data_IF_145898371470
#
_entry.id   IF_145898371470
#
_cell.length_a   1.000
_cell.length_b   1.000
_cell.length_c   1.000
_cell.angle_alpha   90.00
_cell.angle_beta   90.00
_cell.angle_gamma   90.00
#
_symmetry.space_group_name_H-M   'P 1'
#
loop_
_entity.id
_entity.type
_entity.pdbx_description
1 polymer ?
2 polymer ?
3 non-polymer ?
4 non-polymer ?
5 water ?
#
# COMPACT_ATOMS: atom_id res chain seq x y z
N UNK A 3 13.72 7.05 3.69
CA UNK A 3 12.82 7.69 2.71
C UNK A 3 11.39 7.85 3.28
N UNK A 4 11.00 6.93 4.17
CA UNK A 4 9.63 6.87 4.67
C UNK A 4 9.42 7.64 5.96
N UNK A 5 8.20 8.14 6.15
CA UNK A 5 7.82 8.90 7.34
C UNK A 5 6.69 8.19 8.07
N UNK A 6 6.83 8.05 9.38
CA UNK A 6 5.84 7.37 10.18
C UNK A 6 4.47 8.07 10.07
N UNK A 7 4.49 9.40 9.97
CA UNK A 7 3.26 10.20 9.85
C UNK A 7 2.40 9.76 8.66
N UNK A 8 3.03 9.21 7.63
CA UNK A 8 2.33 8.78 6.41
C UNK A 8 1.48 7.54 6.66
N UNK A 9 1.88 6.72 7.62
CA UNK A 9 1.26 5.39 7.83
C UNK A 9 -0.13 5.57 8.46
N UNK A 10 -1.15 4.79 8.02
CA UNK A 10 -2.47 4.89 8.65
C UNK A 10 -2.37 4.74 10.17
N UNK A 11 -3.01 5.63 10.92
CA UNK A 11 -2.88 5.61 12.37
C UNK A 11 -3.75 4.53 13.01
N UNK A 12 -4.84 4.16 12.34
CA UNK A 12 -5.70 3.04 12.75
C UNK A 12 -6.51 2.55 11.53
N UNK A 13 -7.42 1.60 11.72
CA UNK A 13 -8.15 0.98 10.62
C UNK A 13 -9.54 1.54 10.39
N UNK A 14 -9.93 2.51 11.21
CA UNK A 14 -11.22 3.15 11.10
C UNK A 14 -11.12 4.38 10.19
N UNK A 15 -12.13 4.52 9.35
CA UNK A 15 -12.28 5.68 8.45
C UNK A 15 -11.06 5.88 7.55
N UNK A 16 -10.57 4.75 7.04
CA UNK A 16 -9.52 4.80 6.02
C UNK A 16 -10.12 5.31 4.71
N UNK A 17 -9.32 6.10 4.01
CA UNK A 17 -9.67 6.59 2.67
C UNK A 17 -8.44 6.50 1.78
N UNK A 18 -8.67 6.42 0.48
CA UNK A 18 -7.60 6.40 -0.52
C UNK A 18 -7.68 7.63 -1.40
N UNK A 19 -6.53 8.28 -1.60
CA UNK A 19 -6.43 9.39 -2.51
C UNK A 19 -6.78 8.97 -3.96
N UNK A 20 -7.69 9.71 -4.59
CA UNK A 20 -8.12 9.38 -5.93
C UNK A 20 -7.06 9.66 -6.98
N UNK A 21 -6.08 10.50 -6.64
CA UNK A 21 -5.01 10.84 -7.59
C UNK A 21 -3.81 9.89 -7.51
N UNK A 22 -3.41 9.50 -6.29
CA UNK A 22 -2.18 8.68 -6.13
C UNK A 22 -2.39 7.30 -5.51
N UNK A 23 -3.58 7.07 -4.94
CA UNK A 23 -3.99 5.84 -4.24
C UNK A 23 -3.49 5.66 -2.79
N UNK A 24 -2.79 6.65 -2.23
CA UNK A 24 -2.33 6.58 -0.86
C UNK A 24 -3.52 6.41 0.08
N UNK A 25 -3.35 5.58 1.11
CA UNK A 25 -4.36 5.30 2.12
C UNK A 25 -3.93 5.84 3.49
N UNK A 26 -4.79 6.66 4.08
CA UNK A 26 -4.60 7.17 5.46
C UNK A 26 -5.98 7.35 6.05
N UNK A 27 -6.07 7.66 7.33
CA UNK A 27 -7.38 7.96 7.89
C UNK A 27 -7.82 9.35 7.45
N UNK A 28 -9.12 9.57 7.48
CA UNK A 28 -9.66 10.88 7.14
C UNK A 28 -9.01 12.00 7.95
N UNK A 29 -8.82 11.79 9.25
CA UNK A 29 -8.22 12.81 10.10
C UNK A 29 -6.79 13.14 9.67
N UNK A 30 -6.06 12.13 9.20
CA UNK A 30 -4.70 12.36 8.73
C UNK A 30 -4.63 13.16 7.42
N UNK A 31 -5.53 12.90 6.48
CA UNK A 31 -5.61 13.74 5.28
C UNK A 31 -5.98 15.17 5.68
N UNK A 32 -6.92 15.32 6.63
CA UNK A 32 -7.28 16.66 7.11
C UNK A 32 -6.09 17.35 7.72
N UNK A 33 -5.38 16.63 8.57
CA UNK A 33 -4.29 17.22 9.35
C UNK A 33 -3.05 17.53 8.53
N UNK A 34 -2.67 16.61 7.65
CA UNK A 34 -1.40 16.67 6.92
C UNK A 34 -1.52 16.78 5.39
N UNK A 35 -2.74 16.63 4.86
CA UNK A 35 -2.94 16.53 3.42
C UNK A 35 -2.42 15.22 2.86
N UNK A 36 -2.43 15.08 1.55
CA UNK A 36 -1.85 13.89 0.90
C UNK A 36 -0.35 14.09 0.75
N UNK A 37 0.41 13.11 1.22
CA UNK A 37 1.88 13.15 1.22
C UNK A 37 2.46 13.34 -0.17
N UNK A 38 1.75 12.80 -1.16
CA UNK A 38 2.18 12.88 -2.56
C UNK A 38 1.61 14.08 -3.32
N UNK A 39 0.32 14.38 -3.13
CA UNK A 39 -0.41 15.28 -4.04
C UNK A 39 -0.77 16.65 -3.49
N UNK A 40 -0.42 16.96 -2.24
CA UNK A 40 -1.11 18.11 -1.63
C UNK A 40 -0.76 19.46 -2.24
N UNK A 41 0.41 19.58 -2.87
CA UNK A 41 0.76 20.82 -3.60
C UNK A 41 -0.29 21.14 -4.65
N UNK A 42 -0.95 20.10 -5.16
CA UNK A 42 -1.94 20.22 -6.21
C UNK A 42 -3.36 20.10 -5.68
N UNK A 43 -3.60 19.21 -4.72
CA UNK A 43 -4.97 18.97 -4.24
C UNK A 43 -5.37 19.90 -3.09
N UNK A 44 -4.40 20.27 -2.24
CA UNK A 44 -4.61 21.22 -1.15
C UNK A 44 -5.79 20.85 -0.26
N UNK A 45 -5.79 19.63 0.26
CA UNK A 45 -6.89 19.21 1.13
C UNK A 45 -6.55 19.40 2.62
N UNK A 46 -5.29 19.69 2.94
CA UNK A 46 -4.88 19.94 4.32
C UNK A 46 -5.70 21.09 4.91
N UNK A 47 -6.28 20.84 6.09
CA UNK A 47 -7.10 21.84 6.78
C UNK A 47 -8.54 21.95 6.28
N UNK A 48 -8.94 21.12 5.32
CA UNK A 48 -10.28 21.21 4.75
C UNK A 48 -10.95 19.86 4.55
N UNK A 49 -11.77 19.43 5.51
CA UNK A 49 -12.46 18.15 5.43
C UNK A 49 -13.28 17.98 4.15
N UNK A 50 -13.90 19.05 3.65
CA UNK A 50 -14.75 18.95 2.46
C UNK A 50 -13.92 18.55 1.24
N UNK A 51 -12.74 19.13 1.14
CA UNK A 51 -11.81 18.79 0.07
C UNK A 51 -11.32 17.35 0.23
N UNK A 52 -11.10 16.91 1.48
CA UNK A 52 -10.74 15.51 1.71
C UNK A 52 -11.80 14.55 1.13
N UNK A 53 -13.08 14.81 1.43
CA UNK A 53 -14.18 14.00 0.88
C UNK A 53 -14.25 14.03 -0.65
N UNK A 54 -13.84 15.13 -1.26
CA UNK A 54 -13.83 15.26 -2.72
C UNK A 54 -12.65 14.56 -3.37
N UNK A 55 -11.52 14.53 -2.69
CA UNK A 55 -10.26 14.06 -3.28
C UNK A 55 -9.90 12.63 -2.89
N UNK A 56 -10.61 12.06 -1.94
CA UNK A 56 -10.33 10.70 -1.45
C UNK A 56 -11.61 9.89 -1.41
N UNK A 57 -11.47 8.57 -1.37
CA UNK A 57 -12.61 7.66 -1.40
C UNK A 57 -12.54 6.64 -0.26
N UNK A 58 -13.69 6.37 0.35
CA UNK A 58 -13.78 5.33 1.37
C UNK A 58 -13.96 3.95 0.76
N UNK A 59 -14.20 3.89 -0.55
CA UNK A 59 -14.36 2.64 -1.28
C UNK A 59 -13.07 2.30 -2.02
N UNK A 60 -12.30 1.38 -1.45
CA UNK A 60 -11.09 0.88 -2.09
C UNK A 60 -10.91 -0.60 -1.76
N UNK A 61 -10.08 -1.28 -2.56
CA UNK A 61 -9.88 -2.72 -2.43
C UNK A 61 -8.42 -3.03 -2.27
N UNK A 62 -8.12 -3.73 -1.18
CA UNK A 62 -6.76 -4.19 -0.85
C UNK A 62 -5.83 -3.10 -0.39
N UNK A 63 -4.77 -3.48 0.31
CA UNK A 63 -3.70 -2.51 0.57
C UNK A 63 -2.33 -3.07 0.28
N UNK A 64 -1.41 -2.14 0.06
CA UNK A 64 -0.03 -2.41 -0.24
C UNK A 64 0.81 -1.51 0.66
N UNK A 65 1.62 -2.11 1.51
CA UNK A 65 2.61 -1.35 2.26
C UNK A 65 3.84 -1.24 1.37
N UNK A 66 4.02 -0.06 0.75
CA UNK A 66 5.04 0.15 -0.26
C UNK A 66 6.27 0.76 0.41
N UNK A 67 7.33 -0.04 0.52
CA UNK A 67 8.50 0.35 1.28
C UNK A 67 9.61 0.94 0.42
N UNK A 68 9.87 0.28 -0.70
CA UNK A 68 10.92 0.68 -1.63
C UNK A 68 10.33 0.81 -3.01
N UNK A 69 9.58 1.90 -3.26
CA UNK A 69 8.92 2.06 -4.58
C UNK A 69 9.87 2.07 -5.76
N UNK A 70 11.12 2.49 -5.52
CA UNK A 70 12.17 2.53 -6.54
C UNK A 70 12.77 1.17 -6.90
N UNK A 71 12.43 0.12 -6.15
CA UNK A 71 13.01 -1.21 -6.35
C UNK A 71 11.95 -2.27 -6.08
N UNK A 72 10.83 -2.13 -6.76
CA UNK A 72 9.68 -2.99 -6.55
C UNK A 72 9.03 -3.25 -7.89
N UNK A 73 8.65 -4.50 -8.11
CA UNK A 73 7.82 -4.86 -9.25
C UNK A 73 6.39 -4.40 -9.01
N UNK A 74 5.91 -4.62 -7.79
CA UNK A 74 4.56 -4.21 -7.41
C UNK A 74 4.34 -2.72 -7.70
N UNK A 75 5.30 -1.87 -7.36
CA UNK A 75 5.11 -0.42 -7.54
C UNK A 75 5.01 -0.05 -9.01
N UNK A 76 5.71 -0.80 -9.87
CA UNK A 76 5.59 -0.58 -11.33
C UNK A 76 4.22 -0.97 -11.83
N UNK A 77 3.75 -2.16 -11.46
CA UNK A 77 2.42 -2.60 -11.89
C UNK A 77 1.36 -1.60 -11.43
N UNK A 78 1.52 -1.09 -10.21
CA UNK A 78 0.50 -0.23 -9.59
C UNK A 78 0.67 1.24 -9.95
N UNK A 79 1.71 1.57 -10.71
CA UNK A 79 1.99 2.95 -11.10
C UNK A 79 2.16 3.85 -9.88
N UNK A 80 2.90 3.37 -8.87
CA UNK A 80 3.24 4.18 -7.70
C UNK A 80 4.74 4.29 -7.49
N UNK A 81 5.52 3.94 -8.49
CA UNK A 81 6.99 3.88 -8.32
C UNK A 81 7.66 5.21 -8.09
N UNK A 82 6.99 6.31 -8.45
CA UNK A 82 7.51 7.66 -8.20
C UNK A 82 6.98 8.33 -6.93
N UNK A 83 6.21 7.59 -6.12
CA UNK A 83 5.61 8.15 -4.93
C UNK A 83 6.39 7.79 -3.68
N UNK A 84 5.96 8.35 -2.55
CA UNK A 84 6.64 8.16 -1.29
C UNK A 84 6.32 6.78 -0.67
N UNK A 85 7.22 6.27 0.15
CA UNK A 85 6.89 5.05 0.89
C UNK A 85 5.62 5.31 1.72
N UNK A 86 4.74 4.33 1.77
CA UNK A 86 3.45 4.51 2.40
C UNK A 86 2.54 3.36 2.05
N UNK A 87 1.33 3.39 2.62
CA UNK A 87 0.32 2.38 2.33
C UNK A 87 -0.59 2.89 1.20
N UNK A 88 -0.83 2.05 0.19
CA UNK A 88 -1.58 2.36 -1.03
C UNK A 88 -2.67 1.33 -1.23
N UNK A 89 -3.77 1.74 -1.86
CA UNK A 89 -4.84 0.82 -2.20
C UNK A 89 -4.49 0.05 -3.47
N UNK A 90 -4.93 -1.19 -3.58
CA UNK A 90 -4.74 -1.92 -4.85
C UNK A 90 -5.63 -1.32 -5.93
N UNK A 91 -6.89 -1.04 -5.60
CA UNK A 91 -7.82 -0.36 -6.54
C UNK A 91 -8.64 0.64 -5.72
N UNK A 92 -8.95 1.78 -6.32
CA UNK A 92 -9.79 2.78 -5.67
C UNK A 92 -11.04 3.02 -6.52
N UNK A 93 -12.22 2.98 -5.88
CA UNK A 93 -13.46 3.31 -6.57
C UNK A 93 -13.75 4.80 -6.44
N UNK A 94 -14.06 5.43 -7.57
CA UNK A 94 -14.47 6.84 -7.60
C UNK A 94 -13.75 7.62 -8.68
N UNK A 95 -14.10 8.90 -8.80
CA UNK A 95 -13.49 9.78 -9.77
C UNK A 95 -13.32 11.17 -9.17
N UNK A 96 -12.17 11.80 -9.41
CA UNK A 96 -12.00 13.19 -9.03
C UNK A 96 -13.04 14.04 -9.75
N UNK A 97 -13.56 15.07 -9.06
CA UNK A 97 -14.51 15.99 -9.70
C UNK A 97 -13.93 16.62 -10.97
N UNK A 98 -14.78 16.82 -11.97
CA UNK A 98 -14.38 17.39 -13.25
C UNK A 98 -13.60 18.69 -13.10
N UNK A 99 -14.05 19.55 -12.18
CA UNK A 99 -13.38 20.82 -11.91
C UNK A 99 -11.95 20.65 -11.44
N UNK A 100 -11.70 19.64 -10.60
CA UNK A 100 -10.34 19.38 -10.16
C UNK A 100 -9.51 18.76 -11.28
N UNK A 101 -10.12 17.89 -12.09
CA UNK A 101 -9.38 17.28 -13.21
C UNK A 101 -8.94 18.36 -14.20
N UNK A 102 -9.88 19.25 -14.54
CA UNK A 102 -9.58 20.36 -15.44
C UNK A 102 -8.45 21.24 -14.87
N UNK A 103 -8.50 21.52 -13.56
CA UNK A 103 -7.46 22.32 -12.92
C UNK A 103 -6.10 21.60 -12.92
N UNK A 104 -6.12 20.31 -12.59
CA UNK A 104 -4.90 19.50 -12.71
C UNK A 104 -4.31 19.61 -14.12
N UNK A 105 -5.15 19.42 -15.14
CA UNK A 105 -4.69 19.44 -16.53
C UNK A 105 -4.04 20.76 -16.89
N UNK A 106 -4.61 21.85 -16.39
CA UNK A 106 -4.08 23.18 -16.68
C UNK A 106 -2.72 23.39 -16.01
N UNK A 107 -2.45 22.66 -14.93
CA UNK A 107 -1.12 22.57 -14.36
C UNK A 107 0.13 21.68 -14.38
N UNK A 108 0.74 20.87 -14.93
CA UNK A 108 0.89 19.86 -15.96
C UNK A 108 0.65 18.45 -15.43
N UNK A 109 -0.44 18.28 -14.71
CA UNK A 109 -0.80 16.96 -14.13
C UNK A 109 -1.94 16.21 -14.80
N UNK A 110 -1.63 15.04 -15.36
CA UNK A 110 -2.64 14.18 -15.98
C UNK A 110 -3.38 13.42 -14.89
N UNK A 111 -4.61 13.04 -15.15
CA UNK A 111 -5.34 12.20 -14.21
C UNK A 111 -5.72 10.90 -14.90
N UNK A 112 -5.15 9.79 -14.41
CA UNK A 112 -5.48 8.46 -14.87
C UNK A 112 -6.15 7.75 -13.69
N UNK A 113 -7.31 7.15 -13.94
CA UNK A 113 -8.09 6.52 -12.87
C UNK A 113 -7.30 5.47 -12.09
N UNK A 114 -7.44 5.51 -10.77
CA UNK A 114 -6.84 4.53 -9.86
C UNK A 114 -7.76 3.33 -9.66
N UNK A 115 -8.90 3.31 -10.37
CA UNK A 115 -9.77 2.15 -10.39
C UNK A 115 -9.19 1.11 -11.36
N UNK A 116 -8.58 0.07 -10.78
CA UNK A 116 -7.91 -0.96 -11.56
C UNK A 116 -8.78 -2.23 -11.73
N UNK A 117 -9.99 -2.21 -11.16
CA UNK A 117 -10.83 -3.36 -11.09
C UNK A 117 -11.26 -3.82 -12.47
N UNK A 118 -11.30 -5.14 -12.64
CA UNK A 118 -11.90 -5.77 -13.81
C UNK A 118 -13.41 -5.77 -13.59
N UNK A 119 -14.13 -5.06 -14.46
CA UNK A 119 -15.56 -4.78 -14.29
C UNK A 119 -16.42 -5.69 -15.14
N UNK A 120 -16.88 -6.78 -14.51
CA UNK A 120 -17.75 -7.81 -15.07
C UNK A 120 -16.98 -8.78 -15.95
N UNK B 4 16.42 -5.72 -12.72
CA UNK B 4 15.88 -6.99 -12.24
C UNK B 4 14.66 -6.69 -11.39
N UNK B 5 13.93 -7.73 -11.04
CA UNK B 5 12.68 -7.59 -10.31
C UNK B 5 12.60 -8.61 -9.20
N UNK B 6 12.09 -8.18 -8.03
CA UNK B 6 11.97 -9.15 -6.95
C UNK B 6 10.82 -10.12 -7.12
N UNK B 7 10.75 -11.11 -6.23
CA UNK B 7 9.67 -12.07 -6.16
C UNK B 7 8.65 -11.77 -5.07
N UNK B 8 7.52 -12.47 -5.11
CA UNK B 8 6.49 -12.41 -4.05
C UNK B 8 6.50 -13.74 -3.29
N UNK B 9 6.34 -13.64 -1.97
CA UNK B 9 6.34 -14.79 -1.08
C UNK B 9 5.10 -14.74 -0.20
N UNK B 10 4.47 -15.88 0.06
CA UNK B 10 3.33 -15.92 0.94
C UNK B 10 3.80 -16.23 2.34
N UNK B 11 3.16 -15.60 3.32
CA UNK B 11 3.49 -15.75 4.74
C UNK B 11 2.20 -15.93 5.51
N UNK B 12 2.04 -17.07 6.18
CA UNK B 12 0.85 -17.35 6.99
C UNK B 12 0.69 -16.26 8.03
N UNK B 13 -0.54 -15.81 8.21
CA UNK B 13 -0.88 -14.68 9.05
C UNK B 13 -2.14 -15.00 9.84
N UNK B 14 -2.17 -14.56 11.10
CA UNK B 14 -3.37 -14.73 11.93
C UNK B 14 -4.59 -14.22 11.17
N UNK B 15 -5.61 -15.07 11.04
CA UNK B 15 -6.75 -14.75 10.19
C UNK B 15 -7.51 -13.51 10.65
N UNK B 16 -7.82 -12.64 9.69
CA UNK B 16 -8.48 -11.39 9.94
C UNK B 16 -7.54 -10.28 10.35
N UNK B 17 -6.25 -10.61 10.52
CA UNK B 17 -5.27 -9.59 10.92
C UNK B 17 -4.36 -9.15 9.79
N UNK B 18 -4.71 -9.47 8.55
CA UNK B 18 -3.82 -9.27 7.42
C UNK B 18 -3.52 -7.79 7.15
N UNK B 19 -4.57 -6.97 7.14
CA UNK B 19 -4.41 -5.53 6.91
C UNK B 19 -3.59 -4.88 8.04
N UNK B 20 -3.95 -5.19 9.27
CA UNK B 20 -3.22 -4.66 10.42
C UNK B 20 -1.75 -5.04 10.39
N UNK B 21 -1.47 -6.26 9.97
CA UNK B 21 -0.10 -6.75 9.94
C UNK B 21 0.73 -6.09 8.84
N UNK B 22 0.13 -5.92 7.67
CA UNK B 22 0.80 -5.18 6.61
C UNK B 22 1.14 -3.78 7.08
N UNK B 23 0.24 -3.13 7.79
CA UNK B 23 0.47 -1.76 8.26
C UNK B 23 1.58 -1.77 9.32
N UNK B 24 1.57 -2.77 10.20
CA UNK B 24 2.62 -2.93 11.22
C UNK B 24 3.99 -3.08 10.57
N UNK B 25 4.06 -3.84 9.48
CA UNK B 25 5.34 -4.03 8.80
C UNK B 25 5.79 -2.71 8.13
N UNK B 26 4.86 -1.90 7.64
CA UNK B 26 5.20 -0.58 7.14
C UNK B 26 5.90 0.23 8.23
N UNK B 27 5.35 0.23 9.42
CA UNK B 27 5.95 0.97 10.54
C UNK B 27 7.33 0.40 10.88
N UNK B 28 7.45 -0.92 10.86
CA UNK B 28 8.72 -1.60 11.17
C UNK B 28 9.80 -1.21 10.18
N UNK B 29 9.45 -1.21 8.90
CA UNK B 29 10.37 -0.79 7.87
C UNK B 29 10.88 0.63 8.11
N UNK B 30 9.97 1.56 8.41
CA UNK B 30 10.33 2.93 8.64
C UNK B 30 11.19 2.99 9.90
N UNK B 31 10.82 2.24 10.93
CA UNK B 31 11.53 2.27 12.24
C UNK B 31 13.00 1.93 12.06
N UNK B 32 13.30 0.95 11.20
CA UNK B 32 14.66 0.39 11.08
C UNK B 32 15.49 0.99 9.93
N UNK B 33 14.91 1.95 9.21
CA UNK B 33 15.53 2.41 7.97
C UNK B 33 16.85 3.14 8.17
N UNK B 34 17.06 3.71 9.36
CA UNK B 34 18.33 4.40 9.67
C UNK B 34 19.18 3.61 10.68
N UNK B 35 19.00 2.28 10.68
CA UNK B 35 19.77 1.39 11.53
C UNK B 35 20.67 0.48 10.68
N UNK B 36 21.47 -0.35 11.35
CA UNK B 36 22.27 -1.35 10.68
C UNK B 36 21.54 -2.68 10.53
N UNK B 37 20.26 -2.68 10.84
CA UNK B 37 19.45 -3.87 10.59
C UNK B 37 18.18 -3.44 9.86
N UNK B 38 18.31 -2.87 8.65
CA UNK B 38 17.12 -2.43 7.94
C UNK B 38 16.35 -3.63 7.41
N UNK B 39 15.07 -3.43 7.16
CA UNK B 39 14.27 -4.41 6.45
C UNK B 39 14.64 -4.31 4.97
N UNK B 40 14.88 -5.47 4.34
CA UNK B 40 15.29 -5.51 2.93
C UNK B 40 14.14 -5.89 2.01
N UNK B 41 12.99 -6.17 2.60
CA UNK B 41 11.76 -6.37 1.79
C UNK B 41 11.36 -5.04 1.10
N UNK B 42 10.61 -5.16 -0.01
CA UNK B 42 10.27 -4.02 -0.86
C UNK B 42 8.81 -3.58 -0.71
N UNK B 43 7.94 -4.52 -0.39
CA UNK B 43 6.52 -4.24 -0.16
C UNK B 43 5.81 -5.41 0.51
N UNK B 44 4.60 -5.16 0.99
CA UNK B 44 3.71 -6.17 1.51
C UNK B 44 2.35 -5.90 0.89
N UNK B 45 1.69 -6.96 0.44
CA UNK B 45 0.35 -6.84 -0.16
C UNK B 45 -0.62 -7.67 0.66
N UNK B 46 -1.72 -7.02 1.03
CA UNK B 46 -2.86 -7.69 1.66
C UNK B 46 -4.10 -7.48 0.76
N UNK B 47 -4.31 -8.41 -0.17
CA UNK B 47 -5.50 -8.26 -1.04
C UNK B 47 -6.81 -8.34 -0.28
N UNK B 48 -7.85 -7.69 -0.82
CA UNK B 48 -9.10 -7.53 -0.10
C UNK B 48 -9.69 -8.83 0.50
N UNK B 49 -9.73 -9.90 -0.27
CA UNK B 49 -10.49 -11.08 0.16
C UNK B 49 -9.65 -12.26 0.56
N UNK B 50 -8.34 -12.05 0.69
CA UNK B 50 -7.42 -13.11 1.08
C UNK B 50 -7.49 -13.27 2.59
N UNK B 51 -7.51 -14.52 3.05
CA UNK B 51 -7.62 -14.81 4.48
C UNK B 51 -6.50 -15.74 4.91
N UNK B 52 -5.75 -15.36 5.95
CA UNK B 52 -4.81 -16.29 6.53
C UNK B 52 -3.38 -16.20 6.06
N UNK B 53 -3.11 -15.25 5.16
CA UNK B 53 -1.75 -14.97 4.77
C UNK B 53 -1.64 -13.59 4.15
N UNK B 54 -0.40 -13.14 4.07
CA UNK B 54 -0.03 -11.91 3.37
C UNK B 54 1.04 -12.25 2.33
N UNK B 55 1.30 -11.29 1.43
CA UNK B 55 2.34 -11.45 0.41
C UNK B 55 3.44 -10.46 0.70
N UNK B 56 4.66 -10.94 0.65
CA UNK B 56 5.83 -10.08 0.90
C UNK B 56 6.74 -10.10 -0.33
N UNK B 57 7.12 -8.91 -0.82
CA UNK B 57 7.98 -8.76 -1.98
C UNK B 57 9.43 -8.65 -1.53
N UNK B 58 10.30 -9.48 -2.07
CA UNK B 58 11.72 -9.45 -1.72
C UNK B 58 12.52 -10.16 -2.79
N UNK B 59 13.81 -9.86 -2.85
CA UNK B 59 14.71 -10.62 -3.74
C UNK B 59 15.05 -12.02 -3.20
N UNK B 60 15.16 -12.14 -1.89
CA UNK B 60 15.45 -13.41 -1.26
C UNK B 60 14.48 -13.78 -0.16
N UNK B 61 14.18 -15.06 -0.06
CA UNK B 61 13.33 -15.57 1.00
C UNK B 61 13.90 -15.18 2.39
N UNK B 62 15.22 -15.20 2.55
CA UNK B 62 15.83 -14.89 3.84
C UNK B 62 15.49 -13.46 4.30
N UNK B 63 15.37 -12.53 3.34
CA UNK B 63 14.93 -11.17 3.65
C UNK B 63 13.53 -11.13 4.25
N UNK B 64 12.66 -11.99 3.75
CA UNK B 64 11.31 -12.08 4.30
C UNK B 64 11.35 -12.55 5.75
N UNK B 65 12.05 -13.65 5.97
CA UNK B 65 12.20 -14.25 7.30
C UNK B 65 12.75 -13.19 8.26
N UNK B 66 13.79 -12.47 7.85
CA UNK B 66 14.39 -11.48 8.71
C UNK B 66 13.43 -10.34 9.06
N UNK B 67 12.58 -9.94 8.10
CA UNK B 67 11.61 -8.87 8.31
C UNK B 67 10.50 -9.26 9.26
N UNK B 68 10.04 -10.51 9.16
CA UNK B 68 8.87 -10.95 9.92
C UNK B 68 9.22 -11.52 11.31
N UNK B 69 10.51 -11.62 11.60
CA UNK B 69 10.94 -12.10 12.91
C UNK B 69 10.37 -11.18 13.99
N UNK B 70 9.83 -11.79 15.05
CA UNK B 70 9.26 -11.01 16.15
C UNK B 70 7.85 -10.51 15.95
N UNK B 71 7.31 -10.67 14.73
CA UNK B 71 5.98 -10.19 14.43
C UNK B 71 4.96 -11.28 14.78
N UNK B 72 4.27 -11.10 15.91
CA UNK B 72 3.41 -12.14 16.44
C UNK B 72 2.40 -12.73 15.50
N UNK B 73 1.72 -11.86 14.75
CA UNK B 73 0.70 -12.35 13.81
C UNK B 73 1.25 -13.29 12.73
N UNK B 74 2.56 -13.24 12.49
CA UNK B 74 3.20 -14.04 11.42
C UNK B 74 3.99 -15.22 11.97
N UNK B 75 3.85 -15.52 13.26
CA UNK B 75 4.67 -16.57 13.86
C UNK B 75 4.53 -17.96 13.21
N UNK B 76 3.34 -18.30 12.73
CA UNK B 76 3.17 -19.61 12.04
C UNK B 76 3.66 -19.58 10.59
N UNK B 77 4.08 -18.41 10.12
CA UNK B 77 4.72 -18.25 8.83
C UNK B 77 6.20 -18.00 8.88
N UNK B 78 6.81 -18.14 10.06
CA UNK B 78 8.22 -17.79 10.22
C UNK B 78 9.18 -18.80 9.60
N UNK B 79 8.88 -20.09 9.71
CA UNK B 79 9.83 -21.11 9.24
C UNK B 79 9.75 -21.38 7.75
N UNK B 80 8.61 -21.16 7.14
CA UNK B 80 8.45 -21.44 5.73
C UNK B 80 7.64 -20.36 5.06
N UNK B 81 8.15 -19.88 3.93
CA UNK B 81 7.39 -19.00 3.04
C UNK B 81 7.44 -19.64 1.66
N UNK B 82 6.32 -19.61 0.96
CA UNK B 82 6.22 -20.20 -0.38
C UNK B 82 6.29 -19.11 -1.43
N UNK B 83 7.07 -19.33 -2.47
CA UNK B 83 7.17 -18.35 -3.54
C UNK B 83 5.93 -18.40 -4.41
N UNK B 84 5.43 -17.22 -4.78
CA UNK B 84 4.34 -17.09 -5.75
C UNK B 84 4.95 -17.37 -7.12
N UNK B 85 4.38 -18.33 -7.88
CA UNK B 85 4.88 -18.57 -9.22
C UNK B 85 4.87 -17.27 -10.03
N UNK B 86 5.93 -17.04 -10.80
CA UNK B 86 6.05 -15.77 -11.50
C UNK B 86 4.82 -15.47 -12.38
N UNK B 87 4.29 -16.48 -13.06
CA UNK B 87 3.11 -16.30 -13.93
C UNK B 87 1.84 -15.86 -13.21
N UNK B 88 1.82 -16.05 -11.90
CA UNK B 88 0.67 -15.70 -11.05
C UNK B 88 0.84 -14.37 -10.30
N UNK B 89 1.93 -13.65 -10.53
CA UNK B 89 2.18 -12.42 -9.73
C UNK B 89 1.15 -11.32 -9.92
N UNK B 90 0.60 -11.14 -11.12
CA UNK B 90 -0.43 -10.11 -11.30
C UNK B 90 -1.79 -10.53 -10.74
N UNK B 91 -2.04 -11.83 -10.59
CA UNK B 91 -3.27 -12.30 -9.96
C UNK B 91 -3.36 -11.83 -8.51
N UNK B 92 -2.20 -11.66 -7.87
CA UNK B 92 -2.18 -11.13 -6.51
C UNK B 92 -2.84 -9.75 -6.42
N UNK B 93 -2.73 -8.96 -7.49
CA UNK B 93 -3.15 -7.57 -7.51
C UNK B 93 -4.45 -7.41 -8.32
N UNK B 94 -5.03 -8.53 -8.72
CA UNK B 94 -6.30 -8.50 -9.46
C UNK B 94 -7.46 -8.16 -8.54
N UNK B 95 -8.36 -7.30 -9.02
CA UNK B 95 -9.59 -6.96 -8.33
C UNK B 95 -10.72 -7.14 -9.34
N UNK B 96 -11.74 -7.89 -8.98
CA UNK B 96 -12.89 -8.14 -9.87
C UNK B 96 -14.16 -7.54 -9.27
N UNK B 97 -14.93 -6.81 -10.07
CA UNK B 97 -16.20 -6.20 -9.64
C UNK B 97 -17.35 -6.66 -10.55
N UNK B 98 -18.30 -7.39 -9.98
CA UNK B 98 -19.42 -7.95 -10.76
C UNK B 98 -20.48 -6.90 -11.03
#
# INVERSE_FOLDING_TARGET
GAMGALETVPKDLRHLRACLLCSLVKTIDQFEYDGCDNCDAYLQMKGNREMVYDCTSSSFDGIIAMMSPEDSWVSKWQRVSNFKPGVYAVSVTGRLPQGIVRELKSRGVAYKSRDTAIKT
GSHMDPNLWTVKCKIGEERATAISLMRKFIAYQFTDTPLQIKSVVAPEHVKGYIYVEAYKQTHVKQAIEGVGNLRLGYWNQQMVPIKEMTDVLKVVKEVANLGSGC
#
